data_IF_813087804837
#
_entry.id   IF_813087804837
#
_cell.length_a   1.000
_cell.length_b   1.000
_cell.length_c   1.000
_cell.angle_alpha   90.00
_cell.angle_beta   90.00
_cell.angle_gamma   90.00
#
_symmetry.space_group_name_H-M   'P 1'
#
loop_
_entity.id
_entity.type
_entity.pdbx_description
1 polymer ?
#
# COMPACT_ATOMS: atom_id res chain seq x y z
N UNK A 1 25.89 -1.12 9.34
CA UNK A 1 24.95 -0.74 8.79
C UNK A 1 24.00 -1.96 8.63
N UNK A 2 22.99 -2.12 9.10
CA UNK A 2 22.33 -3.32 9.38
C UNK A 2 21.70 -3.53 7.54
N UNK A 3 21.58 -5.13 7.61
CA UNK A 3 21.25 -5.15 6.31
C UNK A 3 19.85 -4.83 5.75
N UNK A 4 19.71 -4.84 4.23
CA UNK A 4 18.61 -4.54 3.77
C UNK A 4 17.76 -5.12 3.91
N UNK A 5 16.91 -4.98 4.56
CA UNK A 5 15.21 -5.98 4.83
C UNK A 5 14.86 -5.93 3.31
N UNK A 6 14.85 -7.08 2.71
CA UNK A 6 13.75 -7.09 1.58
C UNK A 6 12.57 -7.89 2.14
N UNK A 7 11.63 -7.20 0.91
CA UNK A 7 10.34 -8.08 0.81
C UNK A 7 10.18 -9.83 1.23
N UNK A 8 9.69 -10.73 1.60
CA UNK A 8 9.93 -12.06 1.43
C UNK A 8 8.73 -12.11 -0.13
N UNK A 9 8.79 -12.81 -0.88
CA UNK A 9 7.79 -13.08 -2.18
C UNK A 9 6.93 -14.43 -1.36
N UNK A 10 6.08 -13.87 -1.52
CA UNK A 10 5.04 -15.12 -1.09
C UNK A 10 4.18 -15.73 -2.35
N UNK A 11 3.83 -17.39 -2.23
CA UNK A 11 2.97 -17.61 -3.67
C UNK A 11 1.34 -17.55 -3.02
N UNK A 12 1.26 -17.37 -2.08
CA UNK A 12 0.01 -16.82 -1.39
C UNK A 12 0.16 -15.69 -0.79
N UNK A 13 0.41 -14.49 -1.57
CA UNK A 13 0.86 -13.12 -0.80
C UNK A 13 -0.55 -12.44 -0.26
N UNK A 14 -0.02 -12.05 0.74
CA UNK A 14 -1.30 -10.98 1.76
C UNK A 14 -1.40 -10.37 1.10
N UNK A 15 -0.74 -9.04 0.39
CA UNK A 15 -0.94 -7.96 -0.45
C UNK A 15 -1.75 -7.62 -0.99
N UNK A 16 -2.62 -7.17 -1.02
CA UNK A 16 -3.71 -6.58 -2.01
C UNK A 16 -3.54 -5.33 -2.68
N UNK A 17 -2.63 -4.37 -2.36
CA UNK A 17 -2.22 -3.15 -2.16
C UNK A 17 -1.28 -2.96 -2.68
N UNK A 18 -0.30 -2.27 -3.43
CA UNK A 18 0.48 -1.09 -2.98
C UNK A 18 0.23 0.44 -3.23
N UNK A 19 0.27 1.09 -3.32
CA UNK A 19 0.37 2.50 -3.36
C UNK A 19 1.48 3.52 -3.23
N UNK A 20 2.11 4.39 -3.94
CA UNK A 20 2.32 5.57 -4.06
C UNK A 20 2.04 6.55 -4.15
N UNK A 21 1.97 7.42 -3.76
CA UNK A 21 0.92 8.87 -3.55
C UNK A 21 1.81 10.03 -3.37
N UNK A 22 1.59 11.62 -4.04
CA UNK A 22 2.51 12.18 -4.51
C UNK A 22 1.23 13.38 -4.50
N UNK A 23 1.55 14.23 -3.35
CA UNK A 23 0.79 15.33 -3.31
C UNK A 23 1.43 16.92 -3.58
N UNK A 24 0.93 17.45 -4.28
CA UNK A 24 1.66 19.00 -4.60
C UNK A 24 0.22 20.22 -4.96
N UNK A 25 0.75 21.18 -4.63
CA UNK A 25 -0.14 22.46 -4.88
C UNK A 25 -0.73 22.27 -6.10
N UNK A 26 -1.98 22.69 -6.02
CA UNK A 26 -3.15 22.67 -6.91
C UNK A 26 -2.63 23.06 -8.29
N UNK A 27 -3.03 22.31 -9.54
CA UNK A 27 -2.57 22.38 -11.00
C UNK A 27 -3.48 22.78 -11.39
N UNK A 28 -4.34 24.10 -11.73
CA UNK A 28 -5.95 24.43 -12.24
C UNK A 28 -5.59 23.58 -13.86
N UNK A 29 -4.66 22.88 -14.33
CA UNK A 29 -4.69 22.97 -15.81
C UNK A 29 -5.07 21.55 -16.00
N UNK A 30 -4.91 20.66 -15.03
CA UNK A 30 -5.56 19.47 -14.52
C UNK A 30 -6.94 18.77 -14.98
N UNK A 31 -7.73 19.66 -13.95
CA UNK A 31 -9.47 19.75 -14.01
C UNK A 31 -9.85 20.97 -14.99
N UNK A 32 -9.10 21.63 -15.69
CA UNK A 32 -9.34 22.79 -17.04
C UNK A 32 -9.64 21.71 -18.27
N UNK A 33 -8.90 21.30 -18.66
CA UNK A 33 -8.87 20.13 -20.04
C UNK A 33 -8.19 18.36 -20.02
N UNK A 34 -8.52 17.68 -20.63
CA UNK A 34 -7.92 16.47 -20.36
C UNK A 34 -6.69 16.31 -20.46
N UNK A 35 -6.04 15.76 -19.67
CA UNK A 35 -4.44 15.51 -19.38
C UNK A 35 -3.78 14.55 -20.31
N UNK A 36 -3.93 15.42 -21.87
CA UNK A 36 -3.13 14.96 -23.10
C UNK A 36 -1.84 14.91 -23.40
N UNK A 37 -0.95 15.81 -22.93
CA UNK A 37 0.46 15.83 -23.16
C UNK A 37 0.63 15.05 -21.88
N UNK A 38 0.18 14.46 -20.41
CA UNK A 38 0.18 13.16 -20.06
C UNK A 38 0.19 12.12 -20.24
N UNK A 39 -0.97 11.52 -20.72
CA UNK A 39 -1.77 10.78 -21.29
C UNK A 39 -0.51 10.11 -22.37
N UNK A 40 -0.13 10.76 -23.43
CA UNK A 40 1.08 10.58 -24.13
C UNK A 40 2.24 9.74 -23.77
N UNK A 41 2.87 10.41 -22.72
CA UNK A 41 3.78 9.56 -22.15
C UNK A 41 3.84 8.71 -21.39
N UNK A 42 2.76 8.28 -20.95
CA UNK A 42 2.01 7.24 -20.20
C UNK A 42 1.46 5.50 -20.98
N UNK A 43 0.70 6.41 -22.16
CA UNK A 43 -0.30 5.49 -22.51
C UNK A 43 0.10 4.17 -23.33
N UNK A 44 1.62 4.06 -23.12
CA UNK A 44 2.31 2.70 -23.96
C UNK A 44 2.02 1.72 -23.01
N UNK A 45 2.04 2.03 -21.53
CA UNK A 45 1.91 1.40 -20.32
C UNK A 45 0.74 0.77 -19.76
N UNK A 46 -0.33 2.22 -19.55
CA UNK A 46 -1.39 1.99 -19.69
C UNK A 46 -2.73 3.21 -20.72
N UNK A 47 -2.90 1.99 -21.34
CA UNK A 47 -3.51 2.26 -22.79
C UNK A 47 -4.99 2.75 -22.07
N UNK A 48 -5.54 2.30 -21.52
CA UNK A 48 -6.69 2.30 -20.66
C UNK A 48 -7.04 4.23 -19.64
N UNK A 49 -7.90 4.80 -20.26
CA UNK A 49 -8.67 6.10 -19.71
C UNK A 49 -9.73 6.14 -18.78
N UNK A 50 -10.07 7.10 -18.32
CA UNK A 50 -11.24 7.04 -17.28
C UNK A 50 -11.23 8.27 -16.34
N UNK A 51 -12.46 9.14 -16.58
CA UNK A 51 -12.46 10.09 -15.55
C UNK A 51 -12.39 10.00 -14.42
N UNK A 52 -12.45 10.02 -13.31
CA UNK A 52 -12.36 9.74 -11.67
C UNK A 52 -13.93 10.29 -11.39
N UNK A 53 -14.66 9.40 -10.22
CA UNK A 53 -16.00 9.49 -10.32
C UNK A 53 -16.65 10.78 -9.87
N UNK A 54 -15.86 11.00 -9.01
CA UNK A 54 -16.36 12.86 -8.87
C UNK A 54 -16.33 14.11 -10.18
N UNK A 55 -15.27 13.36 -11.21
CA UNK A 55 -14.57 14.03 -12.47
C UNK A 55 -13.97 14.98 -12.74
N UNK A 56 -13.11 15.00 -10.89
CA UNK A 56 -11.78 16.01 -10.50
C UNK A 56 -10.36 15.56 -11.15
N UNK A 57 -10.51 14.23 -11.71
CA UNK A 57 -9.06 13.76 -12.11
C UNK A 57 -9.63 12.28 -13.42
N UNK A 58 -8.10 11.62 -13.59
CA UNK A 58 -8.24 10.83 -14.50
C UNK A 58 -7.54 9.85 -13.72
N UNK A 59 -8.07 8.25 -14.20
CA UNK A 59 -7.30 7.28 -13.91
C UNK A 59 -6.95 6.46 -15.29
N UNK A 60 -5.45 5.94 -15.14
CA UNK A 60 -4.99 5.60 -16.32
C UNK A 60 -4.61 4.09 -16.00
N UNK A 61 -5.00 2.89 -16.77
CA UNK A 61 -4.73 1.62 -16.15
C UNK A 61 -3.88 1.06 -17.17
N UNK A 62 -3.25 -0.68 -17.17
CA UNK A 62 -2.63 -1.50 -17.89
C UNK A 62 -4.00 -1.85 -18.38
N UNK A 63 -3.83 -2.88 -19.37
CA UNK A 63 -4.72 -3.87 -20.04
C UNK A 63 -4.91 -5.13 -19.16
N UNK A 64 -4.26 -5.76 -17.82
CA UNK A 64 -4.66 -6.44 -17.07
C UNK A 64 -5.48 -5.66 -15.78
N UNK A 65 -5.94 -4.48 -15.90
CA UNK A 65 -6.30 -3.55 -14.82
C UNK A 65 -5.61 -4.28 -13.22
N UNK A 66 -4.51 -3.98 -13.04
CA UNK A 66 -3.84 -4.60 -11.83
C UNK A 66 -3.00 -3.16 -11.11
N UNK A 67 -2.74 -2.78 -12.27
CA UNK A 67 -2.06 -1.08 -12.31
C UNK A 67 -2.53 -0.13 -12.67
N UNK A 68 -2.28 0.93 -12.05
CA UNK A 68 -3.38 1.96 -12.00
C UNK A 68 -2.41 3.56 -11.58
N UNK A 69 -2.81 4.72 -12.56
CA UNK A 69 -2.58 5.97 -12.12
C UNK A 69 -3.49 6.76 -11.83
N UNK A 70 -4.08 7.34 -11.06
CA UNK A 70 -4.64 8.48 -10.74
C UNK A 70 -3.99 9.63 -11.01
N UNK A 71 -4.46 10.79 -11.71
CA UNK A 71 -4.02 11.92 -11.46
C UNK A 71 -5.14 13.23 -11.26
N UNK A 72 -4.84 13.94 -10.09
CA UNK A 72 -6.10 14.99 -9.68
C UNK A 72 -5.42 16.11 -9.88
N UNK A 73 -6.10 16.80 -9.37
CA UNK A 73 -5.24 18.77 -9.07
C UNK A 73 -4.22 18.75 -8.50
N UNK A 74 -4.06 18.40 -7.78
CA UNK A 74 -2.91 18.35 -6.57
C UNK A 74 -2.47 16.51 -5.88
N UNK A 75 -2.84 15.67 -6.31
CA UNK A 75 -2.37 14.53 -6.43
C UNK A 75 -1.95 13.36 -7.81
N UNK A 76 -1.17 13.34 -7.48
CA UNK A 76 -0.19 12.00 -8.44
C UNK A 76 -0.62 10.61 -7.31
N UNK A 77 -1.28 9.61 -7.78
CA UNK A 77 -0.80 8.21 -7.51
C UNK A 77 -0.89 7.15 -8.24
N UNK A 78 0.05 6.15 -8.10
CA UNK A 78 0.22 4.90 -8.43
C UNK A 78 0.19 3.80 -7.92
N UNK A 79 -1.05 2.81 -8.37
CA UNK A 79 -1.25 1.73 -7.04
C UNK A 79 -1.32 0.28 -8.11
N UNK A 80 -0.72 -0.60 -6.97
CA UNK A 80 -0.57 -1.49 -8.02
C UNK A 80 -1.86 -3.22 -6.85
N UNK A 81 -2.29 -3.37 -7.63
CA UNK A 81 -3.17 -4.67 -6.95
C UNK A 81 -2.79 -6.10 -6.93
N UNK A 82 -1.45 -6.23 -7.73
CA UNK A 82 -1.11 -7.46 -7.53
C UNK A 82 0.71 -7.14 -7.05
N UNK A 83 1.06 -7.48 -5.95
CA UNK A 83 2.66 -6.84 -5.67
C UNK A 83 3.33 -8.09 -5.81
N UNK A 84 4.30 -8.55 -6.90
CA UNK A 84 5.52 -8.77 -6.81
C UNK A 84 6.43 -8.44 -5.96
N UNK A 85 7.33 -7.42 -6.14
CA UNK A 85 8.46 -7.03 -6.00
C UNK A 85 9.10 -5.72 -6.12
N UNK A 86 9.73 -5.34 -5.06
CA UNK A 86 9.36 -3.52 -5.02
C UNK A 86 10.74 -2.91 -6.37
N UNK A 87 11.13 -4.21 -6.96
CA UNK A 87 12.26 -3.03 -7.75
C UNK A 87 11.27 -2.54 -8.83
N UNK A 88 10.15 -3.54 -9.14
CA UNK A 88 9.26 -3.45 -10.31
C UNK A 88 8.31 -2.73 -10.32
N UNK A 89 7.98 -2.08 -8.80
CA UNK A 89 6.47 -1.31 -8.34
C UNK A 89 7.41 0.34 -8.30
N UNK A 90 8.85 -0.03 -8.00
CA UNK A 90 9.67 1.36 -7.77
C UNK A 90 9.79 2.08 -9.52
N UNK A 91 10.31 1.08 -10.45
CA UNK A 91 10.28 1.56 -11.28
C UNK A 91 9.17 2.10 -12.43
N UNK A 92 8.01 1.46 -11.77
CA UNK A 92 6.63 2.14 -12.49
C UNK A 92 6.67 3.77 -11.65
N UNK A 93 6.50 3.61 -10.80
CA UNK A 93 6.10 4.74 -9.81
C UNK A 93 7.63 5.65 -10.69
N UNK A 94 8.83 5.66 -10.89
CA UNK A 94 9.89 6.59 -11.36
C UNK A 94 9.51 7.06 -12.89
N UNK A 95 8.94 5.99 -13.66
CA UNK A 95 8.31 6.60 -14.88
C UNK A 95 7.19 7.27 -14.92
N UNK A 96 6.42 7.24 -14.10
CA UNK A 96 5.10 8.03 -13.75
C UNK A 96 5.52 9.36 -13.85
N UNK A 97 6.24 9.46 -12.43
CA UNK A 97 6.73 10.52 -11.92
C UNK A 97 7.79 11.43 -13.08
N UNK A 98 8.69 10.68 -13.51
CA UNK A 98 8.34 11.19 -14.68
C UNK A 98 8.06 11.67 -15.33
N UNK A 99 6.85 11.15 -16.34
CA UNK A 99 6.08 11.69 -17.11
C UNK A 99 5.29 12.88 -16.75
N UNK A 100 5.05 13.11 -15.19
CA UNK A 100 4.61 13.69 -14.71
C UNK A 100 5.46 15.30 -14.44
N UNK A 101 6.70 15.09 -13.80
CA UNK A 101 7.36 16.10 -13.86
C UNK A 101 7.64 16.84 -15.23
N UNK A 102 7.59 16.10 -16.07
CA UNK A 102 8.01 16.27 -17.84
C UNK A 102 7.48 17.70 -17.89
N UNK A 103 5.44 17.32 -17.81
CA UNK A 103 4.71 17.76 -18.37
C UNK A 103 4.11 19.45 -17.12
N UNK A 104 4.00 18.81 -15.63
CA UNK A 104 3.64 19.88 -14.53
C UNK A 104 5.00 20.61 -14.15
N UNK A 105 6.25 20.02 -14.06
CA UNK A 105 7.29 20.82 -13.56
C UNK A 105 7.30 21.12 -11.80
N UNK A 106 6.76 20.20 -11.65
CA UNK A 106 6.02 20.59 -9.31
C UNK A 106 7.68 20.81 -8.80
N UNK A 107 7.66 21.93 -8.25
CA UNK A 107 9.16 22.43 -7.59
C UNK A 107 9.21 21.27 -6.23
N UNK A 108 8.11 20.76 -5.73
CA UNK A 108 8.18 19.72 -4.37
C UNK A 108 7.03 19.31 -4.12
N UNK A 109 7.21 17.79 -3.56
CA UNK A 109 6.23 16.86 -3.65
C UNK A 109 5.43 17.57 -1.71
N UNK A 110 4.41 18.12 -1.77
CA UNK A 110 4.49 18.49 -0.13
C UNK A 110 4.01 17.22 0.69
N UNK A 111 3.37 16.40 0.11
CA UNK A 111 3.50 14.72 0.86
C UNK A 111 3.78 13.74 0.08
N UNK A 112 4.56 12.93 0.51
CA UNK A 112 4.96 11.67 -0.24
C UNK A 112 4.45 10.54 0.94
N UNK A 113 3.75 9.60 0.22
CA UNK A 113 3.12 8.48 1.11
C UNK A 113 3.29 7.44 0.38
N UNK A 114 4.04 5.96 1.08
CA UNK A 114 3.73 4.87 0.29
C UNK A 114 3.35 4.20 1.13
N UNK A 115 1.83 3.39 0.95
CA UNK A 115 1.43 2.34 1.47
C UNK A 115 0.97 0.86 1.24
N UNK A 116 1.48 0.03 1.96
CA UNK A 116 1.10 -1.52 1.88
C UNK A 116 -0.61 -1.62 2.66
N UNK A 117 -1.53 -2.49 1.69
CA UNK A 117 -2.60 -3.11 2.58
C UNK A 117 -2.36 -4.21 2.37
N UNK A 118 -2.36 -5.02 3.54
CA UNK A 118 -2.17 -6.56 3.84
C UNK A 118 -3.48 -7.14 4.29
N UNK A 119 -3.81 -8.54 3.69
CA UNK A 119 -5.32 -8.97 4.11
C UNK A 119 -4.61 -10.02 4.21
N UNK A 120 -4.81 -10.50 5.70
CA UNK A 120 -4.25 -12.33 6.17
C UNK A 120 -6.10 -13.01 6.06
N UNK A 121 -6.26 -14.21 5.04
CA UNK A 121 -7.11 -14.80 5.29
C UNK A 121 -6.66 -16.75 5.33
N UNK A 122 -6.95 -16.91 6.67
CA UNK A 122 -6.16 -18.34 7.25
C UNK A 122 -7.03 -19.04 6.20
N UNK A 123 -7.94 -19.17 6.51
CA UNK A 123 -8.56 -20.31 5.45
C UNK A 123 -7.94 -20.51 3.96
N UNK A 124 -7.82 -19.18 3.17
CA UNK A 124 -7.47 -19.45 1.99
C UNK A 124 -5.48 -20.35 1.99
N UNK A 125 -5.07 -19.82 3.51
CA UNK A 125 -3.69 -20.63 3.58
C UNK A 125 -4.25 -22.44 3.68
N UNK A 126 -5.40 -22.89 4.42
CA UNK A 126 -5.43 -24.00 4.81
C UNK A 126 -5.07 -24.02 6.19
N UNK A 127 -4.97 -22.75 7.05
CA UNK A 127 -4.86 -23.21 8.15
C UNK A 127 -6.27 -23.27 8.93
N UNK A 128 -6.49 -24.04 9.86
CA UNK A 128 -7.04 -24.91 10.86
C UNK A 128 -6.41 -25.47 12.13
N UNK A 129 -6.93 -25.35 13.33
CA UNK A 129 -7.91 -24.02 13.97
C UNK A 129 -7.25 -23.06 13.25
N UNK A 130 -8.39 -22.35 13.52
CA UNK A 130 -7.89 -20.70 13.81
C UNK A 130 -7.34 -20.05 14.94
N UNK A 131 -6.31 -20.05 15.44
CA UNK A 131 -5.63 -19.46 16.97
C UNK A 131 -4.90 -17.57 16.02
N UNK A 132 -5.64 -16.69 16.57
CA UNK A 132 -4.55 -15.31 16.19
C UNK A 132 -3.64 -15.08 16.53
N UNK A 133 -3.02 -15.77 18.05
CA UNK A 133 -2.16 -15.34 18.87
C UNK A 133 -0.90 -16.58 18.33
N UNK A 134 -0.85 -17.34 17.19
CA UNK A 134 -0.39 -18.35 16.68
C UNK A 134 0.11 -17.63 15.33
N UNK A 135 -0.47 -16.85 14.69
CA UNK A 135 -0.03 -16.03 13.31
C UNK A 135 -0.20 -14.80 13.44
N UNK A 136 -0.38 -13.47 14.34
CA UNK A 136 0.25 -13.09 14.32
C UNK A 136 0.29 -12.29 15.85
N UNK A 137 1.32 -11.68 15.95
CA UNK A 137 2.54 -10.84 17.03
C UNK A 137 1.74 -10.69 18.31
N UNK A 138 1.69 -10.56 19.44
CA UNK A 138 0.76 -10.35 20.20
C UNK A 138 0.59 -8.74 20.48
N UNK A 139 1.94 -8.54 20.25
CA UNK A 139 2.42 -6.77 20.47
C UNK A 139 1.00 -5.54 18.80
N UNK A 140 0.98 -6.52 18.21
CA UNK A 140 -0.19 -6.12 17.03
C UNK A 140 -1.72 -6.90 17.39
N UNK A 141 -1.77 -8.07 17.94
CA UNK A 141 -2.85 -7.86 18.31
C UNK A 141 -3.69 -7.13 19.73
N UNK A 142 -3.00 -6.43 20.63
CA UNK A 142 -3.28 -6.03 21.69
C UNK A 142 -4.31 -6.63 22.71
N UNK A 143 -5.40 -6.32 22.62
CA UNK A 143 -5.99 -7.12 24.02
C UNK A 143 -7.08 -8.16 23.33
N UNK A 144 -6.53 -8.56 21.97
CA UNK A 144 -7.44 -9.05 21.51
C UNK A 144 -5.71 -10.83 21.24
N UNK A 145 -5.37 -10.24 21.88
CA UNK A 145 -4.32 -11.43 22.74
C UNK A 145 -5.25 -12.06 23.44
N UNK A 146 -6.25 -11.63 24.21
CA UNK A 146 -6.27 -12.02 25.97
C UNK A 146 -7.41 -12.96 25.65
N UNK A 147 -7.06 -13.97 26.60
CA UNK A 147 -7.92 -15.70 26.00
C UNK A 147 -9.39 -15.26 26.78
N UNK A 148 -10.10 -15.94 25.81
CA UNK A 148 -11.41 -15.73 25.81
C UNK A 148 -12.17 -14.90 25.17
N UNK A 149 -11.55 -13.93 24.72
CA UNK A 149 -12.01 -12.71 23.47
C UNK A 149 -12.66 -14.25 21.73
N UNK A 150 -12.10 -14.82 21.68
CA UNK A 150 -11.43 -15.30 20.13
C UNK A 150 -13.02 -15.61 19.57
N UNK A 151 -13.65 -16.10 20.46
CA UNK A 151 -15.34 -16.23 19.64
C UNK A 151 -16.41 -15.28 20.02
N UNK A 152 -16.62 -14.34 20.16
CA UNK A 152 -16.86 -12.79 20.72
C UNK A 152 -17.12 -11.57 19.54
N UNK A 153 -15.53 -11.50 18.88
CA UNK A 153 -15.07 -10.65 18.33
C UNK A 153 -15.51 -10.42 16.96
N UNK A 154 -16.47 -9.31 16.36
CA UNK A 154 -17.64 -9.16 15.07
C UNK A 154 -16.31 -8.36 14.20
N UNK A 155 -15.73 -7.77 14.85
CA UNK A 155 -14.23 -6.93 14.09
C UNK A 155 -13.67 -5.93 14.83
N UNK A 156 -12.77 -5.48 14.88
CA UNK A 156 -11.83 -4.36 15.43
C UNK A 156 -11.12 -3.38 14.38
N UNK A 157 -10.90 -1.86 14.89
CA UNK A 157 -9.61 -1.28 14.24
C UNK A 157 -8.85 -0.39 15.02
N UNK A 158 -7.41 -0.94 14.67
CA UNK A 158 -7.22 0.43 15.42
C UNK A 158 -6.09 1.28 14.62
N UNK A 159 -5.91 2.59 14.62
CA UNK A 159 -5.72 3.26 14.12
C UNK A 159 -4.45 4.15 14.62
N UNK A 160 -3.16 4.53 14.59
CA UNK A 160 -1.84 4.72 14.91
C UNK A 160 -0.88 5.22 14.28
N UNK A 161 -0.75 6.71 14.64
CA UNK A 161 0.17 7.36 14.15
C UNK A 161 1.73 7.60 15.00
N UNK A 162 2.54 7.53 14.38
CA UNK A 162 4.08 6.87 14.78
C UNK A 162 5.27 8.76 14.08
N UNK A 163 6.12 9.03 15.31
CA UNK A 163 6.98 9.75 14.35
C UNK A 163 8.37 8.37 13.88
N UNK A 164 8.46 8.42 12.33
CA UNK A 164 9.86 7.41 12.30
C UNK A 164 11.10 8.54 13.00
N UNK A 165 11.89 7.81 13.70
CA UNK A 165 13.17 8.33 13.73
C UNK A 165 14.01 8.26 11.85
N UNK A 166 14.35 10.05 11.53
CA UNK A 166 14.71 10.01 10.49
C UNK A 166 15.42 11.34 10.85
N UNK A 167 16.52 11.38 10.09
CA UNK A 167 17.51 12.58 9.73
C UNK A 167 16.76 13.54 9.18
N UNK A 168 16.24 14.43 10.78
CA UNK A 168 15.19 15.50 10.01
C UNK A 168 13.58 15.14 10.81
N UNK A 169 13.27 14.00 11.46
CA UNK A 169 12.16 13.69 11.97
C UNK A 169 11.00 14.10 11.28
N UNK A 170 10.66 14.15 10.20
CA UNK A 170 9.61 14.86 9.83
C UNK A 170 8.97 13.88 9.09
N UNK A 171 9.41 11.96 9.16
CA UNK A 171 8.77 11.32 8.67
C UNK A 171 7.39 10.54 9.71
N UNK A 172 6.60 9.92 8.82
CA UNK A 172 5.17 9.17 9.95
C UNK A 172 5.31 7.71 9.73
N UNK A 173 5.14 7.46 10.30
CA UNK A 173 3.71 5.92 9.90
C UNK A 173 3.08 5.89 10.46
N UNK A 174 1.42 5.73 9.61
CA UNK A 174 0.24 4.96 9.75
C UNK A 174 0.16 3.54 10.10
N UNK A 175 -0.63 3.22 11.01
CA UNK A 175 -0.63 1.92 11.08
C UNK A 175 -2.38 1.42 11.50
N UNK A 176 -3.01 0.94 10.34
CA UNK A 176 -4.53 0.79 10.30
C UNK A 176 -4.45 -0.63 10.10
N UNK A 177 -4.87 -1.23 11.46
CA UNK A 177 -5.26 -2.82 11.97
C UNK A 177 -6.40 -3.34 12.35
N UNK A 178 -6.54 -4.63 12.26
CA UNK A 178 -7.43 -4.97 13.02
C UNK A 178 -8.70 -6.45 12.23
N UNK A 179 -9.27 -7.04 13.05
CA UNK A 179 -10.17 -8.62 12.26
C UNK A 179 -11.35 -7.64 11.53
N UNK A 180 -11.35 -8.29 10.47
CA UNK A 180 -12.29 -7.54 9.35
C UNK A 180 -12.89 -9.21 8.62
N UNK A 181 -14.44 -8.90 8.11
CA UNK A 181 -15.09 -10.36 7.47
C UNK A 181 -14.88 -9.68 6.63
N UNK A 182 -14.16 -11.07 5.98
CA UNK A 182 -14.21 -11.07 4.12
C UNK A 182 -15.24 -11.65 3.57
N UNK A 183 -15.94 -11.11 2.73
CA UNK A 183 -17.10 -11.37 1.77
C UNK A 183 -16.50 -11.35 0.28
N UNK A 184 -16.88 -12.21 -0.52
CA UNK A 184 -16.77 -12.37 -1.39
C UNK A 184 -17.95 -11.50 -2.19
N UNK A 185 -17.68 -10.58 -3.06
CA UNK A 185 -18.71 -9.84 -3.88
C UNK A 185 -20.50 -10.41 -4.03
N UNK A 186 -20.26 -11.82 -4.25
CA UNK A 186 -21.51 -12.77 -4.67
C UNK A 186 -22.11 -13.54 -3.55
N UNK A 187 -21.57 -13.42 -2.21
CA UNK A 187 -21.81 -13.61 -0.60
C UNK A 187 -22.51 -12.98 -0.01
N UNK A 188 -23.00 -13.21 0.86
CA UNK A 188 -23.76 -12.35 1.70
C UNK A 188 -23.12 -11.79 3.15
N UNK A 189 -23.54 -11.00 3.38
CA UNK A 189 -22.72 -10.23 5.02
C UNK A 189 -22.07 -11.80 5.95
N UNK A 190 -23.54 -12.46 6.25
CA UNK A 190 -23.25 -13.83 6.98
C UNK A 190 -22.81 -14.76 6.80
N UNK A 191 -22.08 -14.86 5.43
CA UNK A 191 -20.94 -16.10 5.31
C UNK A 191 -19.51 -15.57 4.73
N UNK A 192 -19.43 -14.37 5.45
CA UNK A 192 -18.11 -13.89 4.96
C UNK A 192 -16.61 -14.74 6.09
N UNK A 193 -15.49 -14.80 5.74
CA UNK A 193 -14.51 -15.35 6.38
C UNK A 193 -14.13 -14.51 7.41
N UNK A 194 -13.46 -15.02 8.46
CA UNK A 194 -12.86 -14.37 9.02
C UNK A 194 -11.30 -13.61 9.04
N UNK A 195 -10.43 -12.34 8.66
CA UNK A 195 -9.29 -12.35 8.16
C UNK A 195 -9.18 -11.17 9.00
N UNK A 196 -7.34 -10.61 8.84
CA UNK A 196 -7.05 -9.60 9.49
C UNK A 196 -6.22 -8.37 8.53
N UNK A 197 -6.85 -7.11 8.74
CA UNK A 197 -6.49 -6.57 7.94
C UNK A 197 -5.15 -5.44 8.56
N UNK A 198 -3.93 -5.16 7.94
CA UNK A 198 -2.72 -4.67 8.55
C UNK A 198 -2.73 -3.68 6.73
N UNK A 199 -2.39 -2.68 7.51
CA UNK A 199 -2.27 -1.18 6.29
C UNK A 199 -0.99 -0.64 6.79
N UNK A 200 -0.53 -0.21 6.11
CA UNK A 200 0.94 0.15 6.77
C UNK A 200 1.26 1.34 6.01
N UNK A 201 0.87 2.77 6.12
CA UNK A 201 0.96 4.19 5.44
C UNK A 201 2.45 5.05 5.84
N UNK A 202 3.04 5.09 5.09
CA UNK A 202 4.41 5.94 5.09
C UNK A 202 4.83 6.97 4.61
N UNK A 203 4.78 8.05 5.54
CA UNK A 203 4.74 9.49 4.59
C UNK A 203 5.60 10.35 4.74
N UNK A 204 5.93 11.63 4.27
CA UNK A 204 6.47 12.81 4.69
C UNK A 204 5.50 14.16 5.32
N UNK A 205 5.84 15.07 5.85
CA UNK A 205 5.11 15.99 6.46
C UNK A 205 5.47 17.10 5.97
N UNK A 206 6.82 16.97 5.23
CA UNK A 206 7.43 18.10 4.80
C UNK A 206 7.78 18.33 3.11
N UNK A 207 7.80 19.56 2.45
CA UNK A 207 8.02 19.41 1.38
C UNK A 207 8.78 18.33 0.67
N UNK A 208 8.75 17.72 0.17
CA UNK A 208 10.31 16.59 -0.63
C UNK A 208 10.68 17.32 -2.19
N UNK A 209 11.75 17.43 -2.49
CA UNK A 209 12.39 17.75 -4.00
C UNK A 209 12.50 16.00 -4.38
N UNK A 210 12.11 16.51 -5.93
CA UNK A 210 11.60 15.28 -6.70
C UNK A 210 12.91 14.36 -6.57
N UNK A 211 14.02 14.78 -7.04
CA UNK A 211 15.66 14.11 -6.48
C UNK A 211 15.52 13.23 -5.44
N UNK A 212 15.02 13.85 -4.44
CA UNK A 212 14.76 12.91 -2.92
C UNK A 212 13.57 11.81 -2.72
N UNK A 213 12.72 12.35 -3.61
CA UNK A 213 11.70 10.86 -3.86
C UNK A 213 12.41 9.47 -4.00
N UNK A 214 13.35 8.61 -4.74
CA UNK A 214 13.60 7.41 -5.03
C UNK A 214 14.29 7.04 -3.51
N UNK A 215 15.36 8.17 -3.11
CA UNK A 215 15.66 7.13 -1.51
C UNK A 215 14.90 7.04 -0.66
N UNK A 216 13.75 8.22 -0.81
CA UNK A 216 12.44 8.01 0.60
C UNK A 216 11.52 6.94 0.21
N UNK A 217 11.45 6.77 -0.77
CA UNK A 217 10.71 5.11 -1.03
C UNK A 217 11.31 4.28 -0.21
N UNK A 218 12.64 3.84 -1.39
CA UNK A 218 13.44 2.74 -0.61
C UNK A 218 13.58 2.85 0.57
N UNK A 219 13.54 4.03 1.73
CA UNK A 219 13.47 3.34 2.85
C UNK A 219 12.35 3.48 3.44
N UNK A 220 11.08 3.79 2.92
CA UNK A 220 9.56 3.71 3.43
C UNK A 220 9.71 1.82 2.90
N UNK A 221 10.31 1.87 2.05
CA UNK A 221 9.98 0.20 1.64
C UNK A 221 10.43 -0.76 2.46
N UNK A 222 11.32 -0.45 2.92
CA UNK A 222 12.67 -1.35 3.80
C UNK A 222 12.11 -1.23 5.42
N UNK A 223 11.79 -0.21 5.51
CA UNK A 223 10.33 0.18 7.13
C UNK A 223 9.31 -0.60 7.46
N UNK A 224 8.59 -0.84 5.89
CA UNK A 224 7.45 -1.45 5.47
C UNK A 224 7.64 -3.17 6.00
N UNK A 225 8.80 -3.17 5.26
CA UNK A 225 9.27 -4.92 5.11
C UNK A 225 9.33 -5.62 6.62
N UNK A 226 10.07 -4.49 7.19
CA UNK A 226 10.95 -4.95 8.40
C UNK A 226 9.45 -4.63 9.47
N UNK A 227 8.63 -3.61 9.35
CA UNK A 227 7.32 -3.89 10.47
C UNK A 227 6.35 -5.23 10.26
N UNK A 228 6.69 -5.96 8.52
CA UNK A 228 5.35 -6.34 8.49
C UNK A 228 6.31 -8.31 9.10
N UNK A 229 7.37 -8.34 8.86
CA UNK A 229 7.95 -9.36 9.22
C UNK A 229 8.02 -9.71 11.07
N UNK A 230 7.92 -8.57 11.44
CA UNK A 230 7.78 -8.71 12.72
C UNK A 230 6.22 -8.59 13.80
N UNK A 231 5.12 -8.24 12.13
CA UNK A 231 3.96 -9.04 12.73
C UNK A 231 3.49 -10.13 12.33
N UNK A 232 3.44 -11.05 11.79
CA UNK A 232 3.75 -11.95 10.87
C UNK A 232 4.53 -13.17 11.87
N UNK A 233 3.68 -14.61 12.30
CA UNK A 233 4.41 -15.24 12.98
C UNK A 233 4.85 -16.36 12.47
N UNK A 234 6.07 -17.22 12.31
CA UNK A 234 5.90 -18.56 11.56
C UNK A 234 4.98 -19.30 11.04
N UNK A 235 3.76 -19.78 12.12
CA UNK A 235 2.66 -20.60 11.36
C UNK A 235 2.18 -19.69 9.81
N UNK A 236 2.03 -18.38 9.83
CA UNK A 236 1.16 -17.56 9.10
C UNK A 236 2.41 -17.77 7.86
N UNK A 237 3.81 -17.09 8.35
CA UNK A 237 4.85 -17.19 7.09
C UNK A 237 4.79 -18.34 6.07
N UNK A 238 5.07 -19.68 6.63
CA UNK A 238 5.00 -21.14 6.26
C UNK A 238 3.61 -21.00 5.78
N UNK A 239 2.80 -20.44 6.21
CA UNK A 239 1.25 -21.36 5.58
C UNK A 239 1.32 -20.29 4.28
N UNK A 240 2.05 -18.84 3.74
CA UNK A 240 1.86 -18.43 2.69
C UNK A 240 2.60 -18.69 1.66
N UNK A 241 3.94 -19.80 1.95
CA UNK A 241 3.98 -20.24 1.18
C UNK A 241 5.85 -19.47 0.48
N UNK A 242 6.80 -19.11 1.38
CA UNK A 242 7.55 -17.92 1.36
C UNK A 242 8.66 -18.59 -0.06
N UNK A 243 9.12 -17.83 -1.05
CA UNK A 243 9.58 -18.55 -2.37
C UNK A 243 11.39 -18.33 -2.06
N UNK A 244 12.08 -19.14 -2.55
CA UNK A 244 13.47 -18.70 -1.94
C UNK A 244 13.42 -17.31 -3.23
N UNK A 245 14.60 -17.11 -2.30
CA UNK A 245 15.07 -15.93 -2.61
C UNK A 245 15.89 -16.06 -3.91
#
# INVERSE_FOLDING_TARGET
>A
MEPRQEWTRYTKSPIVEVTCQLHFPDLLTIPASPPAAFQDKVRARYPHFAPTQDRRGYVFSRLDRQEFVTLTQNTLAVTLTTFSEWAEFRAACAGVETAFRTVYGPAAYTRTTLRYRSLFRPQAYGITPLEWDQLINAAALGPLALPGLEGALQGSRHDLVLALPSAGGTDRFRLVHGFVTVTEPAQSRASGEPGYLLEQEYFTIDPLPPQQLAPRLDRFNQEAARFFKHCVLERLHTAMMPMAA
#
